data_IF_667359507441
#
_entry.id   IF_667359507441
#
_cell.length_a   1.000
_cell.length_b   1.000
_cell.length_c   1.000
_cell.angle_alpha   90.00
_cell.angle_beta   90.00
_cell.angle_gamma   90.00
#
_symmetry.space_group_name_H-M   'P 1'
#
loop_
_entity.id
_entity.type
_entity.pdbx_description
1 polymer ?
#
# COMPACT_ATOMS: atom_id res chain seq x y z
N UNK A 1 -19.34 -10.66 2.87
CA UNK A 1 -18.65 -9.10 3.59
C UNK A 1 -17.21 -9.27 3.32
N UNK A 2 -17.14 -7.96 2.07
CA UNK A 2 -15.61 -8.00 1.95
C UNK A 2 -15.49 -6.87 3.06
N UNK A 3 -14.28 -7.27 3.18
CA UNK A 3 -13.15 -6.90 4.17
C UNK A 3 -12.42 -5.44 3.10
N UNK A 4 -13.56 -4.46 2.94
CA UNK A 4 -12.78 -3.27 1.94
C UNK A 4 -10.77 -2.94 2.65
N UNK A 5 -10.28 -3.43 2.11
CA UNK A 5 -8.78 -2.95 2.72
C UNK A 5 -8.66 -1.45 2.52
N UNK A 6 -7.73 -1.04 3.65
CA UNK A 6 -7.38 0.44 4.00
C UNK A 6 -6.30 0.49 2.96
N UNK A 7 -5.84 1.41 2.93
CA UNK A 7 -4.69 2.22 2.94
C UNK A 7 -4.18 2.26 3.62
N UNK A 8 -2.64 1.86 3.93
CA UNK A 8 -1.10 1.93 4.70
C UNK A 8 -1.21 2.94 4.88
N UNK A 9 -1.07 3.79 4.21
CA UNK A 9 -0.35 5.27 4.50
C UNK A 9 -1.40 6.44 4.89
N UNK A 10 -2.81 6.15 3.98
CA UNK A 10 -3.81 7.46 4.89
C UNK A 10 -4.89 6.77 5.50
N UNK A 11 -4.94 5.43 5.52
CA UNK A 11 -6.52 4.97 6.05
C UNK A 11 -7.21 5.02 6.08
N UNK A 12 -7.66 5.81 4.38
CA UNK A 12 -9.10 5.54 4.02
C UNK A 12 -9.00 4.33 3.14
N UNK A 13 -10.94 3.73 3.28
CA UNK A 13 -10.96 2.63 2.61
C UNK A 13 -10.80 2.53 1.20
N UNK A 14 -10.41 1.42 0.64
CA UNK A 14 -9.66 1.23 -0.79
C UNK A 14 -10.96 0.97 -1.47
N UNK A 15 -11.49 1.96 -2.13
CA UNK A 15 -12.51 2.18 -3.16
C UNK A 15 -11.62 1.28 -4.43
N UNK A 16 -10.84 1.99 -4.61
CA UNK A 16 -10.04 1.50 -5.93
C UNK A 16 -8.59 1.14 -5.40
N UNK A 17 -8.21 0.03 -5.85
CA UNK A 17 -6.61 -0.86 -5.86
C UNK A 17 -6.01 0.11 -6.40
N UNK A 18 -4.96 1.22 -6.08
CA UNK A 18 -3.62 1.67 -6.47
C UNK A 18 -2.85 1.29 -6.23
N UNK A 19 -1.98 0.58 -5.41
CA UNK A 19 -0.61 0.01 -5.55
C UNK A 19 -0.22 -1.13 -4.46
N UNK A 20 0.40 -2.32 -4.55
CA UNK A 20 1.04 -2.75 -3.45
C UNK A 20 2.58 -2.35 -3.16
N UNK A 21 2.85 -2.14 -2.08
CA UNK A 21 4.05 -1.85 -1.63
C UNK A 21 4.87 -3.05 -0.80
N UNK A 22 5.68 -3.31 -1.23
CA UNK A 22 6.42 -4.50 -0.34
C UNK A 22 7.84 -4.20 0.01
N UNK A 23 7.80 -4.33 1.49
CA UNK A 23 9.54 -3.85 2.16
C UNK A 23 10.53 -5.07 1.97
N UNK A 24 11.53 -4.18 1.88
CA UNK A 24 12.98 -5.04 1.99
C UNK A 24 12.76 -6.58 2.91
N UNK A 25 13.24 -7.90 2.75
CA UNK A 25 12.76 -8.60 3.49
C UNK A 25 13.73 -8.21 4.89
N UNK A 26 13.47 -8.99 5.97
CA UNK A 26 13.75 -8.92 6.90
C UNK A 26 14.80 -10.05 7.50
N UNK A 27 15.49 -10.60 8.71
CA UNK A 27 16.31 -11.34 8.88
C UNK A 27 15.55 -12.78 8.39
N UNK A 28 14.32 -12.56 8.78
CA UNK A 28 13.47 -14.03 8.11
C UNK A 28 13.44 -14.41 7.12
N UNK A 29 13.62 -13.29 6.32
CA UNK A 29 13.26 -13.63 4.73
C UNK A 29 12.03 -13.23 4.38
N UNK A 30 10.86 -12.59 5.77
CA UNK A 30 9.78 -12.05 5.47
C UNK A 30 9.88 -10.83 4.98
N UNK A 31 8.91 -10.07 3.90
CA UNK A 31 8.92 -8.30 3.65
C UNK A 31 7.29 -7.90 3.85
N UNK A 32 7.23 -7.06 4.45
CA UNK A 32 6.36 -6.35 4.68
C UNK A 32 5.07 -5.84 3.83
N UNK A 33 4.15 -6.05 3.49
CA UNK A 33 3.02 -5.98 2.72
C UNK A 33 2.37 -4.55 3.10
N UNK A 34 2.32 -3.66 2.17
CA UNK A 34 1.06 -2.48 2.22
C UNK A 34 0.42 -2.12 0.94
N UNK A 35 -1.28 -2.22 1.27
CA UNK A 35 -2.04 -1.23 0.35
C UNK A 35 -1.89 -0.21 0.41
N UNK A 36 -1.92 0.28 -1.22
CA UNK A 36 -2.08 1.88 -1.57
C UNK A 36 -2.80 2.23 -2.16
N UNK A 37 -3.76 3.22 -2.18
CA UNK A 37 -4.85 4.15 -3.14
C UNK A 37 -4.17 4.43 -4.27
N UNK A 38 -4.54 5.07 -5.32
CA UNK A 38 -4.27 5.50 -6.19
C UNK A 38 -3.31 6.63 -5.62
N UNK A 39 -3.93 7.54 -5.03
CA UNK A 39 -3.60 9.34 -4.69
C UNK A 39 -2.30 9.07 -3.46
N UNK A 40 -1.83 7.82 -2.84
CA UNK A 40 -0.60 7.83 -2.12
C UNK A 40 0.27 7.03 -3.49
N UNK A 41 -0.05 6.35 -4.10
CA UNK A 41 0.76 6.09 -5.06
C UNK A 41 1.40 6.72 -6.34
N UNK A 42 0.53 8.08 -6.60
CA UNK A 42 0.60 8.54 -7.04
C UNK A 42 1.79 9.40 -6.48
N UNK A 43 1.55 9.67 -5.22
CA UNK A 43 2.45 11.15 -4.65
C UNK A 43 3.86 10.15 -4.67
N UNK A 44 4.23 8.81 -3.91
CA UNK A 44 5.51 8.42 -4.09
C UNK A 44 6.30 8.26 -5.53
N UNK A 45 5.40 8.10 -6.33
CA UNK A 45 5.94 7.99 -7.88
C UNK A 45 6.41 8.88 -8.46
N UNK A 46 5.17 9.89 -8.41
CA UNK A 46 5.53 11.81 -9.13
C UNK A 46 7.05 12.34 -7.93
N UNK A 47 7.31 11.73 -7.11
CA UNK A 47 8.36 12.59 -6.82
C UNK A 47 9.66 12.64 -7.20
N UNK A 48 9.94 13.15 -8.84
CA UNK A 48 10.84 13.16 -9.37
C UNK A 48 12.21 14.55 -8.81
#
# INVERSE_FOLDING_TARGET
MAIAPHCDFCKTELTDFGGLLFSPPDENGMAKKMHLCKACYERITNEK
#
